data_IF_156769836267
#
_entry.id   IF_156769836267
#
_cell.length_a   1.000
_cell.length_b   1.000
_cell.length_c   1.000
_cell.angle_alpha   90.00
_cell.angle_beta   90.00
_cell.angle_gamma   90.00
#
_symmetry.space_group_name_H-M   'P 1'
#
loop_
_entity.id
_entity.type
_entity.pdbx_description
1 polymer ?
#
# COMPACT_ATOMS: atom_id res chain seq x y z
N UNK A 1 -3.60 13.96 -25.18
CA UNK A 1 -3.85 14.69 -23.94
C UNK A 1 -4.69 13.28 -23.06
N UNK A 2 -4.95 12.57 -23.20
CA UNK A 2 -5.73 11.40 -22.56
C UNK A 2 -4.69 10.39 -21.70
N UNK A 3 -3.60 10.37 -22.12
CA UNK A 3 -2.50 9.88 -21.42
C UNK A 3 -2.22 10.74 -19.58
N UNK A 4 -2.73 12.36 -20.11
CA UNK A 4 -2.15 13.13 -19.03
C UNK A 4 -3.47 13.07 -18.02
N UNK A 5 -4.30 12.94 -18.46
CA UNK A 5 -5.49 12.66 -17.48
C UNK A 5 -5.54 12.14 -16.76
N UNK A 6 -5.66 10.77 -17.37
CA UNK A 6 -4.95 9.40 -16.30
C UNK A 6 -4.13 9.29 -15.41
N UNK A 7 -2.91 10.21 -15.92
CA UNK A 7 -1.37 10.12 -14.41
C UNK A 7 -2.20 11.26 -13.38
N UNK A 8 -2.78 12.39 -13.95
CA UNK A 8 -3.42 13.21 -12.90
C UNK A 8 -4.54 12.44 -12.18
N UNK A 9 -5.52 11.41 -12.97
CA UNK A 9 -5.94 10.83 -11.67
C UNK A 9 -5.39 9.61 -10.57
N UNK A 10 -4.42 8.93 -11.58
CA UNK A 10 -3.40 8.14 -10.64
C UNK A 10 -2.98 9.26 -9.38
N UNK A 11 -2.18 10.22 -9.83
CA UNK A 11 -1.39 11.13 -8.80
C UNK A 11 -2.63 11.56 -7.72
N UNK A 12 -3.51 12.39 -7.69
CA UNK A 12 -4.75 12.62 -6.77
C UNK A 12 -5.26 11.61 -6.06
N UNK A 13 -5.43 10.38 -6.61
CA UNK A 13 -6.00 9.69 -6.18
C UNK A 13 -4.74 8.91 -5.13
N UNK A 14 -3.40 8.98 -5.18
CA UNK A 14 -2.64 8.74 -4.51
C UNK A 14 -2.52 9.95 -3.34
N UNK A 15 -2.74 10.67 -3.37
CA UNK A 15 -2.93 11.67 -2.62
C UNK A 15 -3.71 11.52 -1.53
N UNK A 16 -5.28 11.18 -1.89
CA UNK A 16 -5.91 10.73 -1.32
C UNK A 16 -5.84 9.97 -0.08
N UNK A 17 -5.49 8.94 -0.76
CA UNK A 17 -5.30 7.64 -0.42
C UNK A 17 -4.17 7.45 1.01
N UNK A 18 -3.39 8.34 0.85
CA UNK A 18 -2.23 8.85 1.58
C UNK A 18 -2.67 9.91 2.74
N UNK A 19 -3.36 10.33 2.96
CA UNK A 19 -4.57 11.27 3.49
C UNK A 19 -5.08 10.66 4.26
N UNK A 20 -6.12 9.64 3.46
CA UNK A 20 -6.68 8.40 4.64
C UNK A 20 -6.04 7.52 5.41
N UNK A 21 -5.00 6.83 4.54
CA UNK A 21 -4.09 6.05 5.62
C UNK A 21 -3.74 6.95 6.59
N UNK A 22 -3.32 8.10 6.48
CA UNK A 22 -2.54 8.99 7.56
C UNK A 22 -3.76 9.14 8.82
N UNK A 23 -4.76 9.57 8.34
CA UNK A 23 -6.41 9.22 9.44
C UNK A 23 -6.61 8.43 10.17
N UNK A 24 -6.38 7.14 9.45
CA UNK A 24 -6.54 5.45 9.99
C UNK A 24 -5.40 5.62 11.04
N UNK A 25 -4.34 5.44 10.85
CA UNK A 25 -3.13 5.40 11.33
C UNK A 25 -3.43 6.07 12.53
N UNK A 26 -3.68 7.53 12.58
CA UNK A 26 -3.73 8.64 13.81
C UNK A 26 -4.68 7.83 14.53
N UNK A 27 -5.90 7.50 14.25
CA UNK A 27 -6.86 6.64 15.07
C UNK A 27 -6.43 5.73 15.44
N UNK A 28 -5.72 4.43 14.76
CA UNK A 28 -5.25 3.49 15.88
C UNK A 28 -4.30 3.59 16.94
N UNK A 29 -3.25 4.87 16.66
CA UNK A 29 -2.61 4.91 17.98
C UNK A 29 -3.61 5.78 19.01
N UNK A 30 -4.52 6.50 18.60
CA UNK A 30 -5.51 7.07 20.02
C UNK A 30 -5.95 5.94 20.20
N UNK A 31 -6.41 4.94 19.69
CA UNK A 31 -7.01 3.77 19.79
C UNK A 31 -6.39 3.17 21.73
N UNK A 32 -5.02 2.90 21.07
CA UNK A 32 -3.99 1.98 21.65
C UNK A 32 -3.63 2.77 22.90
N UNK A 33 -3.17 4.16 22.81
CA UNK A 33 -2.69 4.96 23.68
C UNK A 33 -4.32 4.88 24.90
N UNK A 34 -5.79 5.34 24.01
CA UNK A 34 -6.58 5.60 25.08
C UNK A 34 -6.36 3.63 26.12
N UNK A 35 -6.86 3.19 25.30
CA UNK A 35 -6.87 1.87 26.02
C UNK A 35 -5.38 1.34 26.97
N UNK A 36 -4.23 1.75 26.65
CA UNK A 36 -3.20 1.85 27.36
C UNK A 36 -3.54 2.32 28.96
N UNK A 37 -3.94 4.14 29.08
CA UNK A 37 -4.41 5.00 29.73
C UNK A 37 -5.15 4.01 30.89
N UNK A 38 -6.48 3.91 30.80
CA UNK A 38 -7.85 3.55 31.28
C UNK A 38 -7.45 1.91 31.91
N UNK A 39 -6.68 0.98 31.47
CA UNK A 39 -5.87 -0.31 31.88
C UNK A 39 -5.13 0.40 32.98
N UNK A 40 -3.91 1.25 32.78
CA UNK A 40 -3.16 2.13 33.76
C UNK A 40 -4.01 2.36 35.19
N UNK A 41 -5.03 3.21 34.78
CA UNK A 41 -6.07 3.55 35.94
C UNK A 41 -6.69 3.02 36.69
N UNK A 42 -7.38 1.88 35.80
CA UNK A 42 -8.43 0.63 36.32
C UNK A 42 -7.11 -0.57 37.17
N UNK A 43 -5.76 -0.50 37.06
CA UNK A 43 -4.52 -1.09 37.59
C UNK A 43 -4.17 -0.24 38.66
N UNK A 44 -4.08 1.06 39.02
CA UNK A 44 -4.20 1.59 39.76
C UNK A 44 -5.25 1.89 41.29
N UNK A 45 -6.28 1.43 40.85
CA UNK A 45 -7.53 1.54 41.70
C UNK A 45 -7.36 0.06 42.65
N UNK A 46 -6.85 0.42 43.83
CA UNK A 46 -6.92 -0.59 44.72
C UNK A 46 -8.28 -1.16 45.14
N UNK A 47 -8.79 -1.47 44.73
CA UNK A 47 -10.56 -1.75 45.06
C UNK A 47 -11.14 -2.65 44.01
N UNK A 48 -11.18 -3.93 44.79
CA UNK A 48 -11.98 -5.00 44.80
C UNK A 48 -12.94 -5.51 43.52
N UNK A 49 -12.03 -6.07 42.28
CA UNK A 49 -11.68 -6.67 41.18
C UNK A 49 -13.29 -6.58 40.84
N UNK A 50 -13.65 -5.84 39.54
CA UNK A 50 -14.44 -6.06 38.21
C UNK A 50 -13.14 -6.59 37.33
N UNK A 51 -13.26 -8.02 37.74
CA UNK A 51 -11.83 -8.86 36.75
C UNK A 51 -12.84 -8.48 35.28
N UNK A 52 -14.08 -8.59 35.19
CA UNK A 52 -14.40 -8.66 33.78
C UNK A 52 -14.28 -7.40 33.34
N UNK A 53 -14.21 -6.56 34.01
CA UNK A 53 -13.83 -5.04 33.34
C UNK A 53 -12.82 -5.01 32.86
N UNK A 54 -11.18 -5.08 33.43
CA UNK A 54 -10.16 -5.29 33.30
C UNK A 54 -10.11 -6.54 32.15
N UNK A 55 -10.22 -7.78 32.53
CA UNK A 55 -10.23 -8.46 30.94
C UNK A 55 -10.70 -7.77 29.38
N UNK A 56 -12.22 -7.40 29.49
CA UNK A 56 -12.67 -6.49 28.42
C UNK A 56 -11.62 -5.46 27.89
N UNK A 57 -10.70 -4.48 28.86
CA UNK A 57 -9.48 -3.70 28.62
C UNK A 57 -8.53 -4.63 27.98
N UNK A 58 -7.70 -5.26 28.11
CA UNK A 58 -6.74 -6.40 27.79
C UNK A 58 -7.27 -6.35 26.64
N UNK A 59 -8.26 -7.04 26.42
CA UNK A 59 -9.04 -7.69 25.19
C UNK A 59 -8.61 -6.89 24.09
N UNK A 60 -9.43 -5.54 24.47
CA UNK A 60 -9.20 -3.95 23.63
C UNK A 60 -8.16 -3.73 23.06
N UNK A 61 -7.14 -4.22 24.23
CA UNK A 61 -5.92 -3.52 23.69
C UNK A 61 -4.78 -4.07 22.66
N UNK A 62 -5.05 -6.14 23.27
CA UNK A 62 -4.36 -6.93 22.81
C UNK A 62 -5.01 -6.99 21.30
N UNK A 63 -6.20 -6.87 20.89
CA UNK A 63 -7.03 -6.64 19.20
C UNK A 63 -6.27 -5.58 18.69
N UNK A 64 -6.55 -4.33 19.53
CA UNK A 64 -5.24 -3.20 18.74
C UNK A 64 -4.18 -2.95 18.27
N UNK A 65 -3.46 -3.95 19.52
CA UNK A 65 -2.42 -4.07 18.72
C UNK A 65 -1.72 -4.91 17.69
N UNK A 66 -2.32 -6.34 18.02
CA UNK A 66 -2.58 -7.01 17.01
C UNK A 66 -2.83 -6.52 15.44
N UNK A 67 -3.87 -5.39 15.45
CA UNK A 67 -3.87 -4.71 14.21
C UNK A 67 -2.63 -4.26 13.97
N UNK A 68 -2.02 -3.49 14.85
CA UNK A 68 -1.17 -2.80 14.49
C UNK A 68 0.48 -3.41 13.71
N UNK A 69 0.67 -4.72 14.57
CA UNK A 69 1.70 -5.68 13.99
C UNK A 69 1.37 -6.26 12.86
N UNK A 70 -0.13 -6.49 12.60
CA UNK A 70 -0.37 -7.14 11.27
C UNK A 70 -0.18 -6.10 10.19
N UNK A 71 -0.52 -4.73 10.90
CA UNK A 71 0.34 -3.49 9.52
C UNK A 71 1.47 -3.76 8.85
N UNK A 72 2.10 -3.77 10.07
CA UNK A 72 4.17 -3.43 10.12
C UNK A 72 4.05 -4.83 9.28
N UNK A 73 3.72 -5.91 9.36
CA UNK A 73 3.84 -7.28 9.12
C UNK A 73 3.95 -7.01 7.26
N UNK A 74 2.85 -6.90 7.21
CA UNK A 74 2.58 -6.22 5.60
C UNK A 74 3.10 -5.33 5.10
N UNK A 75 3.74 -4.48 5.83
CA UNK A 75 4.30 -3.66 4.96
C UNK A 75 5.66 -3.73 4.85
N UNK A 76 6.16 -4.66 6.09
CA UNK A 76 7.80 -5.29 5.77
C UNK A 76 7.82 -6.41 4.38
N UNK A 77 6.69 -6.74 3.77
CA UNK A 77 6.99 -7.86 3.44
C UNK A 77 7.26 -9.10 3.36
N UNK A 78 7.01 -9.39 4.92
CA UNK A 78 8.04 -10.52 5.73
C UNK A 78 7.30 -11.59 5.77
N UNK A 79 7.99 -12.69 4.72
CA UNK A 79 7.21 -13.99 4.87
C UNK A 79 7.47 -14.81 6.37
N UNK A 80 5.95 -15.56 6.58
CA UNK A 80 6.65 -16.91 7.33
C UNK A 80 7.81 -16.52 8.45
N UNK A 81 7.23 -16.15 9.57
CA UNK A 81 8.63 -15.69 10.94
C UNK A 81 7.55 -17.12 11.41
N UNK A 82 8.10 -18.45 11.46
CA UNK A 82 7.51 -19.98 11.96
C UNK A 82 7.47 -19.24 13.72
N UNK A 83 7.82 -18.46 14.22
CA UNK A 83 8.34 -18.89 15.93
C UNK A 83 8.29 -17.80 16.40
N UNK A 84 7.00 -17.63 17.07
CA UNK A 84 6.65 -17.00 18.03
C UNK A 84 7.15 -15.69 18.56
N UNK A 85 7.50 -14.86 17.92
CA UNK A 85 7.93 -13.55 18.72
C UNK A 85 7.33 -12.69 18.08
N UNK A 86 6.45 -11.89 18.92
CA UNK A 86 5.27 -10.61 18.60
C UNK A 86 6.17 -9.39 18.11
N UNK A 87 7.18 -9.73 17.44
CA UNK A 87 8.56 -8.75 17.67
C UNK A 87 8.24 -7.35 16.63
N UNK A 88 7.05 -6.60 17.13
CA UNK A 88 7.22 -5.63 16.28
C UNK A 88 7.87 -4.43 15.71
N UNK A 89 9.06 -4.21 16.90
CA UNK A 89 10.28 -3.58 16.39
C UNK A 89 10.98 -4.36 15.13
N UNK A 90 11.52 -5.60 14.91
CA UNK A 90 11.30 -6.30 13.63
C UNK A 90 11.03 -6.06 12.81
N UNK A 91 9.79 -6.05 12.43
CA UNK A 91 9.07 -5.75 11.42
C UNK A 91 9.08 -3.91 11.29
N UNK A 92 9.03 -3.11 11.63
CA UNK A 92 9.46 -1.76 11.84
C UNK A 92 10.88 -1.21 11.41
N UNK A 93 11.84 -2.06 11.78
CA UNK A 93 13.09 -1.76 11.33
C UNK A 93 13.14 -2.39 9.52
N UNK A 94 12.90 -3.58 9.84
CA UNK A 94 12.78 -4.07 8.37
C UNK A 94 11.83 -3.24 7.17
N UNK A 95 10.49 -3.19 7.64
CA UNK A 95 9.51 -1.90 6.59
C UNK A 95 10.51 -0.52 6.21
N UNK A 96 11.10 -0.11 7.83
CA UNK A 96 11.52 0.92 7.17
C UNK A 96 13.18 0.96 6.29
N UNK A 97 13.91 0.20 6.52
CA UNK A 97 14.74 -0.63 5.50
C UNK A 97 14.18 -0.45 4.21
N UNK A 98 13.35 -1.73 4.12
CA UNK A 98 12.44 -1.21 2.42
C UNK A 98 12.05 -0.23 2.42
N UNK A 99 11.48 0.83 3.18
CA UNK A 99 11.02 2.04 2.83
C UNK A 99 12.34 3.08 1.49
N UNK A 100 13.49 2.94 2.90
CA UNK A 100 15.00 3.62 2.67
C UNK A 100 15.51 3.26 1.27
N UNK A 101 15.84 1.79 1.06
CA UNK A 101 16.33 0.89 -0.06
C UNK A 101 14.91 1.03 -1.31
N UNK A 102 13.78 1.44 -0.92
CA UNK A 102 12.81 1.93 -2.73
C UNK A 102 12.47 3.05 -2.56
N UNK A 103 13.28 4.01 -1.82
CA UNK A 103 13.06 5.52 -2.32
C UNK A 103 13.93 5.57 -3.37
N UNK A 104 13.18 6.52 -4.31
CA UNK A 104 13.52 6.56 -5.81
C UNK A 104 14.38 7.89 -5.20
N UNK A 105 15.64 8.24 -5.09
CA UNK A 105 16.53 9.33 -5.00
C UNK A 105 16.20 10.49 -5.96
N UNK A 106 16.61 9.98 -6.88
CA UNK A 106 16.05 10.99 -8.41
C UNK A 106 16.05 10.17 -9.55
N UNK A 107 16.38 10.70 -10.87
CA UNK A 107 16.32 10.28 -12.25
C UNK A 107 17.06 11.42 -12.79
N UNK A 108 17.93 10.21 -13.62
CA UNK A 108 19.05 10.87 -14.96
C UNK A 108 17.97 11.45 -15.53
N UNK A 109 17.95 12.61 -16.62
CA UNK A 109 17.48 12.85 -17.63
C UNK A 109 18.20 12.57 -18.91
N UNK A 110 17.73 12.58 -20.27
CA UNK A 110 17.79 12.46 -21.47
C UNK A 110 19.34 13.39 -21.76
N UNK A 111 19.69 14.63 -20.71
CA UNK A 111 20.63 15.65 -21.56
C UNK A 111 21.61 14.89 -20.27
N UNK A 112 21.57 13.95 -19.68
CA UNK A 112 22.36 13.80 -18.47
C UNK A 112 22.34 14.21 -16.85
N UNK A 113 21.86 14.94 -16.74
CA UNK A 113 21.69 15.70 -15.54
C UNK A 113 20.76 15.22 -14.65
N UNK A 114 21.60 15.04 -13.23
CA UNK A 114 20.32 14.35 -12.37
C UNK A 114 19.25 15.42 -11.53
N UNK A 115 17.96 14.65 -11.67
CA UNK A 115 17.18 15.45 -10.83
C UNK A 115 16.77 14.55 -9.57
N UNK A 116 16.08 15.39 -8.98
CA UNK A 116 15.57 14.73 -7.18
C UNK A 116 13.97 14.99 -7.17
N UNK A 117 14.13 16.93 -7.55
CA UNK A 117 12.60 16.83 -7.16
C UNK A 117 11.55 16.53 -7.41
N UNK A 118 9.91 16.32 -7.01
CA UNK A 118 9.44 15.14 -7.38
C UNK A 118 8.45 15.91 -8.80
N UNK A 119 8.60 16.79 -8.93
CA UNK A 119 8.11 17.54 -10.39
C UNK A 119 9.02 17.56 -11.33
N UNK A 120 10.52 17.23 -11.37
CA UNK A 120 11.42 17.12 -12.31
C UNK A 120 11.35 14.93 -12.88
N UNK A 121 11.13 14.32 -11.86
CA UNK A 121 10.75 13.29 -12.21
C UNK A 121 9.68 12.79 -12.22
N UNK A 122 8.57 13.73 -11.87
CA UNK A 122 7.15 13.27 -12.75
C UNK A 122 7.41 13.28 -13.99
N UNK A 123 7.77 14.84 -14.67
CA UNK A 123 8.04 14.96 -15.95
C UNK A 123 8.45 14.68 -16.70
N UNK A 124 10.08 13.58 -16.23
CA UNK A 124 10.85 12.83 -16.99
C UNK A 124 10.39 11.46 -17.32
N UNK A 125 9.63 10.76 -15.73
CA UNK A 125 8.56 9.64 -16.34
C UNK A 125 7.81 9.54 -17.27
N UNK A 126 6.99 11.21 -16.75
CA UNK A 126 6.05 11.27 -18.00
C UNK A 126 6.17 11.40 -19.03
N UNK A 127 7.23 12.07 -19.86
CA UNK A 127 8.19 12.14 -20.89
C UNK A 127 8.82 10.51 -21.40
N UNK A 128 9.04 10.00 -20.64
CA UNK A 128 9.71 8.56 -21.40
C UNK A 128 8.55 7.28 -21.33
N UNK A 129 7.54 7.40 -20.51
CA UNK A 129 6.40 6.49 -20.97
C UNK A 129 5.34 7.10 -22.02
N UNK A 130 5.18 8.91 -22.03
CA UNK A 130 4.79 9.29 -23.50
C UNK A 130 5.22 8.71 -24.42
N UNK A 131 6.58 8.91 -24.89
CA UNK A 131 7.24 8.26 -25.98
C UNK A 131 7.28 6.96 -26.19
N UNK A 132 7.34 6.36 -24.92
CA UNK A 132 7.41 4.36 -25.37
C UNK A 132 5.81 4.12 -25.94
N UNK A 133 4.95 5.01 -25.37
CA UNK A 133 3.83 4.36 -25.29
C UNK A 133 2.96 5.39 -26.81
N UNK A 134 3.86 6.41 -27.32
CA UNK A 134 3.23 6.69 -28.82
C UNK A 134 3.91 6.12 -29.69
N UNK A 135 4.70 5.54 -30.42
CA UNK A 135 5.88 4.97 -31.14
C UNK A 135 4.45 4.33 -32.55
N UNK A 136 4.78 5.33 -33.57
CA UNK A 136 4.03 5.45 -34.26
C UNK A 136 3.60 4.29 -35.40
N UNK A 137 4.57 3.53 -35.31
CA UNK A 137 4.07 1.99 -36.15
C UNK A 137 4.82 1.01 -35.62
N UNK A 138 4.68 0.40 -34.49
CA UNK A 138 4.69 -0.91 -33.79
C UNK A 138 4.31 -2.14 -34.81
N UNK A 139 5.31 -2.75 -35.02
CA UNK A 139 5.42 -3.96 -36.19
C UNK A 139 4.63 -5.06 -35.26
N UNK A 140 3.91 -6.26 -36.11
CA UNK A 140 3.09 -7.05 -35.77
C UNK A 140 3.90 -7.79 -34.36
N UNK A 141 4.88 -8.05 -34.48
CA UNK A 141 5.90 -8.69 -33.99
C UNK A 141 6.03 -7.83 -32.34
N UNK A 142 6.05 -6.38 -32.65
CA UNK A 142 6.30 -6.12 -31.39
C UNK A 142 4.82 -5.71 -30.63
N UNK A 143 3.63 -5.87 -31.03
CA UNK A 143 2.35 -6.51 -30.43
C UNK A 143 2.15 -7.69 -29.83
N UNK A 144 2.85 -8.21 -30.42
CA UNK A 144 2.53 -10.43 -29.98
C UNK A 144 3.29 -9.87 -28.87
N UNK A 145 5.05 -9.20 -28.76
CA UNK A 145 5.62 -9.52 -27.83
C UNK A 145 4.64 -8.75 -26.36
N UNK A 146 4.12 -7.45 -27.06
CA UNK A 146 3.72 -6.96 -25.58
C UNK A 146 2.50 -7.94 -25.24
N UNK A 147 1.37 -8.19 -26.39
CA UNK A 147 0.28 -9.39 -26.31
C UNK A 147 0.44 -10.23 -25.20
N UNK A 148 2.04 -11.16 -25.41
CA UNK A 148 2.25 -12.86 -24.75
C UNK A 148 2.77 -11.76 -23.33
N UNK A 149 3.39 -11.24 -23.00
CA UNK A 149 4.19 -10.25 -21.56
C UNK A 149 2.53 -10.23 -20.87
N UNK A 150 1.98 -9.55 -21.36
CA UNK A 150 0.25 -8.79 -20.92
C UNK A 150 -0.25 -9.95 -20.34
N UNK A 151 -0.56 -11.04 -21.25
CA UNK A 151 -1.74 -12.54 -21.11
C UNK A 151 -0.92 -13.25 -19.69
N UNK A 152 1.05 -13.42 -20.32
CA UNK A 152 1.72 -14.14 -18.94
C UNK A 152 1.51 -13.07 -17.41
N UNK A 153 0.70 -11.90 -17.49
CA UNK A 153 1.16 -11.10 -16.02
C UNK A 153 -0.39 -10.74 -15.70
N UNK A 154 -1.40 -11.16 -16.66
CA UNK A 154 -2.82 -11.33 -15.99
C UNK A 154 -3.08 -12.71 -15.40
N UNK A 155 -3.36 -12.87 -14.05
CA UNK A 155 -4.12 -13.92 -13.94
C UNK A 155 -5.38 -13.67 -14.35
N UNK A 156 -6.17 -15.12 -14.27
CA UNK A 156 -7.38 -15.32 -14.86
C UNK A 156 -8.34 -14.36 -13.72
N UNK A 157 -7.83 -14.34 -12.45
CA UNK A 157 -9.17 -13.10 -11.68
C UNK A 157 -8.45 -11.82 -11.75
N UNK A 158 -7.57 -11.34 -12.87
CA UNK A 158 -6.89 -9.96 -13.25
C UNK A 158 -8.20 -9.34 -14.14
N UNK A 159 -8.53 -10.44 -15.11
CA UNK A 159 -9.15 -9.70 -16.51
C UNK A 159 -10.49 -9.31 -16.27
N UNK A 160 -11.33 -10.16 -15.28
CA UNK A 160 -12.35 -9.79 -14.68
C UNK A 160 -12.80 -7.89 -14.42
N UNK A 161 -11.82 -7.29 -13.95
CA UNK A 161 -11.88 -5.93 -13.34
C UNK A 161 -11.69 -4.78 -14.52
N UNK A 162 -11.77 -5.47 -15.94
CA UNK A 162 -11.14 -4.38 -16.83
C UNK A 162 -12.49 -4.25 -17.46
N UNK A 163 -13.64 -5.05 -17.70
CA UNK A 163 -14.43 -4.98 -18.43
C UNK A 163 -16.03 -4.93 -17.31
N UNK A 164 -16.22 -4.09 -16.98
CA UNK A 164 -18.00 -3.87 -16.57
C UNK A 164 -18.27 -1.80 -17.16
N UNK A 165 -18.37 -1.94 -17.96
CA UNK A 165 -19.32 -0.77 -18.70
C UNK A 165 -19.25 -0.82 -20.15
N UNK A 166 -19.60 -2.29 -20.20
CA UNK A 166 -21.18 -2.37 -21.59
C UNK A 166 -21.85 -3.56 -21.30
N UNK A 167 -23.10 -3.77 -21.94
CA UNK A 167 -23.80 -4.93 -22.63
C UNK A 167 -23.88 -6.30 -21.23
N UNK A 168 -24.93 -6.09 -20.76
CA UNK A 168 -25.57 -7.50 -19.96
C UNK A 168 -25.11 -8.57 -20.97
N UNK A 169 -24.58 -9.64 -20.62
CA UNK A 169 -24.64 -10.91 -20.81
C UNK A 169 -23.92 -11.76 -19.36
N UNK A 170 -25.19 -12.85 -18.86
CA UNK A 170 -24.82 -14.02 -18.13
C UNK A 170 -23.29 -14.01 -17.95
N UNK A 171 -22.65 -14.48 -17.10
CA UNK A 171 -21.69 -15.18 -16.88
C UNK A 171 -22.24 -16.14 -16.56
N UNK A 172 -21.50 -17.39 -17.47
CA UNK A 172 -21.36 -18.92 -17.29
C UNK A 172 -20.00 -19.21 -17.49
N UNK A 173 -19.90 -19.55 -15.37
CA UNK A 173 -18.92 -20.29 -15.33
C UNK A 173 -18.76 -21.89 -16.19
N UNK A 174 -17.57 -22.37 -16.33
CA UNK A 174 -17.63 -24.15 -15.87
C UNK A 174 -16.98 -24.03 -14.19
#
# INVERSE_FOLDING_TARGET
MGIYRRFLAIATSGEKLDAWNGQKRQKQRLNINKNMEILKEANAKDVNYNWNYIRKIKNKLDNALTIEENYWRQRAKADWMTKGDRNSRYFLAKASGRRARNRMRGLMDDSGVWKDSKDELVQITYNYFTGLFSSSHPSTQDLDKISRNVKAKLSEHMVCLQYTEATNYQCCLP
#
